data_IF_586186753636
#
_entry.id   IF_586186753636
#
_cell.length_a   1.000
_cell.length_b   1.000
_cell.length_c   1.000
_cell.angle_alpha   90.00
_cell.angle_beta   90.00
_cell.angle_gamma   90.00
#
_symmetry.space_group_name_H-M   'P 1'
#
loop_
_entity.id
_entity.type
_entity.pdbx_description
1 polymer ?
#
# COMPACT_ATOMS: atom_id res chain seq x y z
N UNK A 1 4.87 15.11 22.77
CA UNK A 1 3.30 15.28 22.38
C UNK A 1 2.25 14.43 23.27
N UNK A 2 1.42 14.34 24.25
CA UNK A 2 1.08 13.46 24.98
C UNK A 2 -0.20 12.63 23.63
N UNK A 3 0.73 11.58 23.48
CA UNK A 3 -0.91 10.39 22.30
C UNK A 3 -1.73 10.17 22.83
N UNK A 4 -2.91 10.06 23.06
CA UNK A 4 -3.93 9.74 23.60
C UNK A 4 -3.85 8.17 23.11
N UNK A 5 -3.69 6.93 24.00
CA UNK A 5 -4.16 5.29 23.92
C UNK A 5 -5.36 5.13 23.24
N UNK A 6 -5.75 5.54 22.12
CA UNK A 6 -7.22 4.90 21.63
C UNK A 6 -6.98 3.50 21.17
N UNK A 7 -7.76 2.53 22.06
CA UNK A 7 -8.12 1.32 21.85
C UNK A 7 -9.21 1.40 21.18
N UNK A 8 -9.51 1.31 19.69
CA UNK A 8 -10.46 1.48 18.45
C UNK A 8 -10.92 -0.19 19.12
N UNK A 9 -11.46 -0.48 19.91
CA UNK A 9 -12.72 -1.49 19.56
C UNK A 9 -13.24 -1.58 18.81
N UNK A 10 -13.23 -2.92 17.59
CA UNK A 10 -13.92 -3.11 16.25
C UNK A 10 -15.41 -3.40 16.88
N UNK A 11 -15.97 -2.18 17.14
CA UNK A 11 -17.54 -2.03 17.55
C UNK A 11 -17.94 -2.96 15.92
N UNK A 12 -18.10 -3.60 15.77
CA UNK A 12 -19.65 -4.50 15.08
C UNK A 12 -20.57 -3.91 14.95
N UNK A 13 -20.85 -2.67 14.88
CA UNK A 13 -22.76 -1.74 15.09
C UNK A 13 -22.54 -2.11 13.26
N UNK A 14 -24.03 -3.14 13.46
CA UNK A 14 -24.91 -3.44 12.46
C UNK A 14 -25.38 -2.22 12.36
N UNK A 15 -24.91 -1.17 11.47
CA UNK A 15 -26.08 -0.13 10.70
C UNK A 15 -26.56 -0.59 9.81
N UNK A 16 -27.72 -0.71 9.90
CA UNK A 16 -28.81 -1.40 8.82
C UNK A 16 -28.14 -0.46 7.14
N UNK A 17 -27.12 -0.29 6.97
CA UNK A 17 -26.61 -0.57 5.35
C UNK A 17 -26.75 -1.52 4.55
N UNK A 18 -27.52 -1.68 3.45
CA UNK A 18 -28.03 -2.60 2.80
C UNK A 18 -27.22 -3.47 2.51
N UNK A 19 -27.67 -4.75 3.19
CA UNK A 19 -26.75 -6.16 3.14
C UNK A 19 -25.82 -5.86 1.94
N UNK A 20 -24.71 -6.09 1.87
CA UNK A 20 -23.45 -6.39 1.32
C UNK A 20 -23.45 -7.72 1.62
N UNK A 21 -24.31 -8.53 0.29
CA UNK A 21 -24.47 -10.01 0.08
C UNK A 21 -22.85 -10.34 -0.54
N UNK A 22 -21.88 -10.84 1.22
CA UNK A 22 -20.85 -10.92 1.12
C UNK A 22 -21.29 -12.62 0.12
N UNK A 23 -20.20 -12.80 -0.45
CA UNK A 23 -20.14 -14.02 -1.42
C UNK A 23 -19.56 -14.89 -0.42
N UNK A 24 -20.27 -16.24 -0.15
CA UNK A 24 -19.65 -17.21 0.59
C UNK A 24 -18.76 -17.55 0.25
N UNK A 25 -17.64 -18.32 0.82
CA UNK A 25 -16.96 -19.03 0.41
C UNK A 25 -17.08 -20.52 1.04
N UNK A 26 -16.37 -21.65 -0.16
CA UNK A 26 -16.48 -22.74 0.64
C UNK A 26 -15.71 -23.12 1.65
N UNK A 27 -15.99 -23.71 2.32
CA UNK A 27 -15.27 -24.24 3.50
C UNK A 27 -13.27 -24.69 3.27
N UNK A 28 -13.31 -24.83 1.77
CA UNK A 28 -12.29 -25.57 1.23
C UNK A 28 -11.44 -23.78 1.09
N UNK A 29 -12.01 -22.92 0.33
CA UNK A 29 -11.54 -21.67 0.31
C UNK A 29 -10.95 -20.46 1.10
N UNK A 30 -12.03 -20.95 2.48
CA UNK A 30 -11.77 -20.44 3.79
C UNK A 30 -10.48 -20.85 4.06
N UNK A 31 -10.45 -22.15 4.23
CA UNK A 31 -9.27 -22.45 5.17
C UNK A 31 -7.91 -22.00 4.61
N UNK A 32 -8.07 -22.19 3.13
CA UNK A 32 -6.81 -21.81 2.31
C UNK A 32 -6.39 -20.37 2.33
N UNK A 33 -7.43 -19.42 2.66
CA UNK A 33 -7.57 -18.37 2.80
C UNK A 33 -6.46 -17.78 4.12
N UNK A 34 -7.30 -18.40 4.97
CA UNK A 34 -6.77 -18.44 6.41
C UNK A 34 -5.46 -18.85 6.83
N UNK A 35 -4.89 -19.99 6.11
CA UNK A 35 -3.29 -20.33 6.17
C UNK A 35 -2.39 -19.54 5.55
N UNK A 36 -3.26 -19.29 4.35
CA UNK A 36 -2.07 -17.98 3.70
C UNK A 36 -2.37 -16.91 4.28
N UNK A 37 -3.05 -16.20 5.06
CA UNK A 37 -3.47 -14.78 6.14
C UNK A 37 -2.57 -15.09 6.86
N UNK A 38 -2.44 -16.52 7.72
CA UNK A 38 -1.44 -16.40 8.77
C UNK A 38 0.36 -16.37 8.20
N UNK A 39 -0.12 -17.00 7.38
CA UNK A 39 1.62 -17.55 6.77
C UNK A 39 2.55 -15.47 6.22
N UNK A 40 1.30 -14.79 5.65
CA UNK A 40 1.56 -13.57 5.45
C UNK A 40 2.01 -12.66 6.95
N UNK A 41 1.05 -12.84 8.07
CA UNK A 41 1.36 -12.21 9.57
C UNK A 41 2.27 -12.73 9.73
N UNK A 42 2.48 -13.86 10.05
CA UNK A 42 3.85 -14.83 10.35
C UNK A 42 5.14 -14.26 10.21
N UNK A 43 5.24 -13.87 8.40
CA UNK A 43 6.22 -13.53 7.95
C UNK A 43 6.88 -11.93 8.31
N UNK A 44 5.92 -10.98 8.61
CA UNK A 44 5.64 -9.81 8.65
C UNK A 44 5.92 -9.24 10.29
N UNK A 45 5.79 -9.97 11.20
CA UNK A 45 5.52 -10.00 12.42
C UNK A 45 7.01 -10.58 13.16
N UNK A 46 7.64 -11.66 12.05
CA UNK A 46 9.10 -12.34 12.67
C UNK A 46 10.18 -12.20 11.61
N UNK A 47 10.06 -11.39 10.85
CA UNK A 47 11.18 -11.30 10.19
C UNK A 47 11.66 -12.41 8.81
N UNK A 48 10.33 -12.63 8.17
CA UNK A 48 10.55 -13.67 7.45
C UNK A 48 9.70 -13.20 5.82
N UNK A 49 10.56 -12.27 5.60
CA UNK A 49 9.96 -11.77 3.98
C UNK A 49 10.15 -12.65 2.78
N UNK A 50 11.33 -13.41 3.00
CA UNK A 50 11.78 -13.96 1.74
C UNK A 50 10.67 -15.50 1.43
N UNK A 51 9.98 -15.73 2.71
CA UNK A 51 9.11 -16.67 2.10
C UNK A 51 7.90 -16.38 1.38
N UNK A 52 7.46 -14.69 1.47
CA UNK A 52 6.50 -14.45 0.45
C UNK A 52 6.61 -14.61 -0.86
N UNK A 53 7.82 -14.62 -1.37
CA UNK A 53 8.42 -14.97 -2.53
C UNK A 53 7.96 -16.34 -3.18
N UNK A 54 7.56 -16.96 -2.25
CA UNK A 54 6.97 -18.88 -2.35
C UNK A 54 5.62 -18.60 -3.03
N UNK A 55 4.63 -17.62 -2.85
CA UNK A 55 3.22 -17.44 -2.90
C UNK A 55 3.07 -15.93 -3.64
N UNK A 56 4.01 -15.52 -4.52
CA UNK A 56 3.86 -14.71 -6.19
C UNK A 56 4.39 -15.07 -6.89
N UNK A 57 3.83 -15.37 -7.78
CA UNK A 57 4.14 -15.72 -9.32
C UNK A 57 4.46 -14.42 -10.07
N UNK A 58 5.17 -13.85 -10.62
CA UNK A 58 5.38 -13.06 -11.28
C UNK A 58 4.73 -13.10 -12.50
N UNK A 59 4.84 -14.07 -13.61
CA UNK A 59 4.05 -14.36 -14.53
C UNK A 59 2.54 -14.10 -14.58
N UNK A 60 2.31 -15.50 -13.52
CA UNK A 60 0.78 -15.24 -13.35
C UNK A 60 -0.02 -13.59 -13.16
N UNK A 61 0.87 -13.06 -12.13
CA UNK A 61 1.10 -11.65 -11.97
C UNK A 61 0.59 -11.02 -12.85
N UNK A 62 1.85 -11.08 -13.74
CA UNK A 62 1.71 -10.46 -15.20
C UNK A 62 1.10 -10.57 -15.61
N UNK A 63 0.28 -11.88 -16.11
CA UNK A 63 -1.07 -11.43 -17.17
C UNK A 63 -2.41 -11.06 -16.34
N UNK A 64 -2.69 -10.33 -15.23
CA UNK A 64 -3.62 -9.88 -14.31
C UNK A 64 -3.17 -8.50 -14.46
N UNK A 65 -2.09 -7.75 -14.97
CA UNK A 65 -1.60 -6.10 -15.55
C UNK A 65 -1.74 -6.07 -16.40
N UNK A 66 -2.48 -4.88 -17.18
CA UNK A 66 -1.94 -4.21 -18.37
C UNK A 66 -0.92 -3.82 -18.63
N UNK A 67 -0.37 -4.44 -19.00
CA UNK A 67 1.26 -4.30 -19.59
C UNK A 67 1.04 -3.53 -20.83
N UNK A 68 0.91 -2.19 -21.37
CA UNK A 68 0.78 -1.53 -22.75
C UNK A 68 1.17 -2.02 -23.90
N UNK A 69 2.80 -2.95 -23.72
CA UNK A 69 3.24 -3.36 -25.10
C UNK A 69 2.85 -4.57 -25.04
N UNK A 70 2.51 -5.41 -24.41
CA UNK A 70 2.32 -7.14 -24.09
C UNK A 70 0.30 -7.32 -24.87
N UNK A 71 0.90 -8.00 -26.24
CA UNK A 71 -0.44 -8.66 -26.21
C UNK A 71 -1.65 -9.48 -25.46
N UNK A 72 -2.77 -9.89 -25.71
CA UNK A 72 -3.12 -10.73 -24.54
C UNK A 72 -2.85 -12.30 -24.80
N UNK A 73 -1.87 -12.99 -23.92
CA UNK A 73 -1.24 -14.25 -23.92
C UNK A 73 -0.07 -13.87 -24.31
N UNK A 74 0.74 -13.33 -24.26
CA UNK A 74 1.82 -12.52 -25.02
C UNK A 74 2.70 -13.23 -23.21
N UNK A 75 3.98 -13.83 -23.42
CA UNK A 75 4.69 -14.11 -22.03
C UNK A 75 5.59 -13.03 -22.05
N UNK A 76 5.36 -12.11 -21.01
CA UNK A 76 6.22 -10.55 -20.91
C UNK A 76 7.89 -11.31 -20.92
N UNK A 77 8.42 -10.28 -21.45
CA UNK A 77 10.21 -10.72 -21.66
C UNK A 77 10.73 -10.10 -20.14
N UNK A 78 11.59 -11.13 -20.26
CA UNK A 78 12.75 -11.75 -18.85
C UNK A 78 12.84 -10.68 -17.92
N UNK A 79 13.01 -9.12 -18.71
CA UNK A 79 12.99 -7.99 -17.90
C UNK A 79 12.17 -7.45 -17.43
N UNK A 80 11.15 -7.63 -17.55
CA UNK A 80 9.89 -7.14 -17.21
C UNK A 80 9.22 -8.03 -16.13
N UNK A 81 9.74 -9.36 -16.16
CA UNK A 81 9.56 -10.46 -14.97
C UNK A 81 10.07 -9.86 -13.94
N UNK A 82 11.71 -9.75 -14.32
CA UNK A 82 12.81 -9.00 -13.31
C UNK A 82 12.34 -8.04 -12.21
N UNK A 83 11.59 -6.87 -13.02
CA UNK A 83 11.04 -5.75 -12.62
C UNK A 83 9.88 -6.25 -11.14
N UNK A 84 9.32 -6.63 -12.38
CA UNK A 84 8.12 -6.77 -11.27
C UNK A 84 8.27 -7.61 -9.85
N UNK A 85 9.21 -9.01 -10.01
CA UNK A 85 10.29 -9.30 -8.95
C UNK A 85 10.52 -8.64 -7.82
N UNK A 86 11.12 -7.78 -8.31
CA UNK A 86 12.17 -6.67 -7.41
C UNK A 86 11.58 -5.27 -6.58
N UNK A 87 10.19 -5.57 -7.57
CA UNK A 87 9.25 -4.45 -7.11
C UNK A 87 8.02 -5.03 -6.21
N UNK A 88 8.46 -6.56 -5.93
CA UNK A 88 7.77 -7.11 -4.80
C UNK A 88 8.04 -7.44 -3.78
N UNK A 89 9.55 -7.54 -4.08
CA UNK A 89 10.52 -7.14 -2.93
C UNK A 89 11.31 -6.11 -2.26
N UNK A 90 11.13 -4.96 -3.20
CA UNK A 90 11.29 -4.03 -2.79
C UNK A 90 10.18 -3.70 -1.69
N UNK A 91 9.34 -3.97 -2.22
CA UNK A 91 7.42 -3.35 -1.58
C UNK A 91 7.57 -4.17 0.00
N UNK A 92 7.93 -5.48 -0.08
CA UNK A 92 7.91 -6.06 1.33
C UNK A 92 9.31 -5.81 2.46
N UNK A 93 10.15 -5.31 1.35
CA UNK A 93 11.38 -4.99 2.64
C UNK A 93 11.09 -3.49 3.05
N UNK A 94 10.74 -2.68 2.48
CA UNK A 94 10.32 -1.42 3.16
C UNK A 94 9.17 -1.76 3.83
N UNK A 95 8.10 -2.45 4.06
CA UNK A 95 7.33 -2.71 4.88
C UNK A 95 8.01 -3.61 6.21
N UNK A 96 8.92 -4.39 6.41
CA UNK A 96 9.68 -5.05 7.35
C UNK A 96 10.61 -4.03 8.34
N UNK A 97 11.09 -3.16 7.76
CA UNK A 97 11.64 -1.91 7.82
C UNK A 97 11.18 -0.82 8.38
N UNK A 98 9.60 -0.74 8.03
CA UNK A 98 8.76 -0.10 8.74
C UNK A 98 8.23 -0.39 10.41
N UNK A 99 7.96 -1.61 10.04
CA UNK A 99 7.26 -2.78 11.07
C UNK A 99 7.89 -2.65 12.25
N UNK A 100 9.16 -3.03 11.76
CA UNK A 100 11.04 -2.94 12.67
C UNK A 100 11.48 -1.68 13.62
N UNK A 101 10.90 -0.68 12.63
CA UNK A 101 11.96 0.81 13.61
C UNK A 101 10.20 0.95 14.03
N UNK A 102 9.27 0.87 13.85
CA UNK A 102 8.19 1.28 14.65
C UNK A 102 6.84 0.46 15.61
N UNK A 103 8.11 -0.64 15.84
CA UNK A 103 7.19 -1.59 16.70
C UNK A 103 6.44 -1.96 16.82
N UNK A 104 6.04 -2.11 15.39
CA UNK A 104 4.83 -2.41 14.77
C UNK A 104 4.40 -3.70 14.31
N UNK A 105 2.72 -4.29 14.76
CA UNK A 105 2.23 -5.40 13.70
C UNK A 105 1.10 -5.63 13.19
N UNK A 106 1.54 -6.32 12.43
CA UNK A 106 0.45 -6.58 11.19
C UNK A 106 -0.51 -7.53 11.76
N UNK A 107 -1.91 -7.06 11.88
CA UNK A 107 -2.33 -7.88 12.47
C UNK A 107 -3.83 -8.23 11.10
N UNK A 108 -4.37 -9.63 10.55
CA UNK A 108 -5.37 -9.82 10.38
C UNK A 108 -7.11 -8.72 10.25
N UNK A 109 -7.41 -8.68 9.74
CA UNK A 109 -8.63 -7.62 10.96
C UNK A 109 -10.11 -8.47 9.59
N UNK A 110 -9.97 -8.36 8.50
CA UNK A 110 -11.55 -9.55 7.77
C UNK A 110 -10.68 -9.87 6.36
N UNK A 111 -11.33 -11.08 6.47
CA UNK A 111 -11.46 -12.06 5.38
C UNK A 111 -12.86 -12.50 4.07
N UNK A 112 -12.05 -11.85 3.10
CA UNK A 112 -13.24 -11.36 2.82
C UNK A 112 -13.66 -12.22 0.82
N UNK A 113 -14.34 -12.70 0.57
CA UNK A 113 -14.43 -12.90 -0.79
C UNK A 113 -15.48 -12.14 -1.84
N UNK A 114 -15.20 -11.52 -3.11
CA UNK A 114 -15.84 -10.72 -4.46
C UNK A 114 -15.10 -11.65 -5.80
N UNK A 115 -15.97 -11.88 -6.10
CA UNK A 115 -15.85 -12.81 -7.57
C UNK A 115 -14.94 -13.91 -7.34
N UNK A 116 -13.93 -14.10 -8.00
CA UNK A 116 -12.61 -15.42 -8.02
C UNK A 116 -11.74 -14.69 -7.33
N UNK A 117 -11.90 -13.10 -6.38
CA UNK A 117 -11.18 -13.28 -5.15
C UNK A 117 -11.17 -13.09 -3.81
N UNK A 118 -9.97 -13.73 -2.89
CA UNK A 118 -10.37 -13.11 -1.86
C UNK A 118 -9.07 -12.13 -1.32
N UNK A 119 -9.59 -11.01 -0.71
CA UNK A 119 -9.24 -10.20 -0.11
C UNK A 119 -8.64 -10.68 1.79
N UNK A 120 -7.65 -10.23 1.84
CA UNK A 120 -7.44 -10.40 3.22
C UNK A 120 -6.85 -8.77 3.90
N UNK A 121 -7.57 -8.54 4.97
CA UNK A 121 -7.14 -6.96 4.81
C UNK A 121 -6.42 -6.66 6.21
N UNK A 122 -5.22 -6.14 6.41
CA UNK A 122 -4.84 -6.32 7.31
C UNK A 122 -4.36 -5.11 8.25
N UNK A 123 -4.57 -4.68 9.25
CA UNK A 123 -4.22 -3.46 9.90
C UNK A 123 -2.64 -3.52 10.42
N UNK A 124 -1.99 -2.16 10.29
CA UNK A 124 -0.55 -1.99 11.02
C UNK A 124 -0.81 -1.85 11.88
N UNK A 125 -0.26 -2.07 13.13
CA UNK A 125 -0.76 -1.01 14.55
C UNK A 125 0.65 -1.44 15.26
N UNK A 126 0.95 -0.03 15.88
CA UNK A 126 1.53 0.39 16.98
C UNK A 126 1.48 0.81 17.95
N UNK A 127 1.90 0.80 19.02
CA UNK A 127 1.73 1.18 20.63
C UNK A 127 1.09 3.16 20.59
N UNK A 128 2.18 3.51 19.34
CA UNK A 128 1.57 5.06 19.52
C UNK A 128 0.64 5.64 18.31
N UNK A 129 -0.19 4.67 17.88
CA UNK A 129 -1.49 5.14 17.09
C UNK A 129 -1.27 5.14 15.18
N UNK A 130 -0.28 4.47 14.71
CA UNK A 130 -0.11 4.96 13.22
C UNK A 130 -1.36 3.72 12.69
N UNK A 131 -2.33 4.35 12.20
CA UNK A 131 -3.18 3.50 11.34
C UNK A 131 -2.85 2.87 9.84
N UNK A 132 -2.29 2.18 9.34
CA UNK A 132 -2.08 2.08 7.67
C UNK A 132 -2.72 0.19 7.40
N UNK A 133 -3.40 0.42 6.27
CA UNK A 133 -4.14 -0.89 5.92
C UNK A 133 -3.58 -1.54 4.97
N UNK A 134 -3.36 -2.34 4.63
CA UNK A 134 -2.78 -3.56 3.76
C UNK A 134 -3.39 -4.33 3.30
N UNK A 135 -3.48 -4.57 1.89
CA UNK A 135 -4.96 -5.34 1.07
C UNK A 135 -4.08 -6.31 0.48
N UNK A 136 -4.13 -7.80 0.87
CA UNK A 136 -3.68 -8.67 -0.04
C UNK A 136 -4.54 -9.44 -0.84
N UNK A 137 -4.47 -9.29 -1.90
CA UNK A 137 -5.74 -9.86 -3.28
C UNK A 137 -4.82 -11.43 -2.96
N UNK A 138 -5.56 -12.23 -3.29
CA UNK A 138 -5.28 -13.78 -3.18
C UNK A 138 -6.52 -14.37 -4.46
N UNK A 139 -5.79 -15.53 -4.93
CA UNK A 139 -6.23 -16.41 -5.87
C UNK A 139 -6.02 -17.49 -6.28
N UNK A 140 -6.83 -18.53 -6.68
CA UNK A 140 -6.30 -19.40 -6.73
C UNK A 140 -4.86 -19.69 -8.40
N UNK A 141 -4.16 -20.35 -7.95
CA UNK A 141 -3.19 -20.45 -9.40
C UNK A 141 -3.79 -21.63 -10.13
N UNK A 142 -2.89 -22.29 -11.28
CA UNK A 142 -3.65 -23.08 -12.43
C UNK A 142 -3.35 -24.56 -11.55
N UNK A 143 -3.21 -24.96 -10.44
CA UNK A 143 -2.85 -26.30 -9.79
C UNK A 143 -4.05 -26.14 -8.40
N UNK A 144 -4.84 -24.91 -8.27
CA UNK A 144 -5.56 -24.43 -7.38
C UNK A 144 -5.29 -23.78 -6.08
N UNK A 145 -3.87 -24.04 -5.80
CA UNK A 145 -3.12 -23.37 -4.67
C UNK A 145 -3.34 -21.89 -4.49
N UNK A 146 -3.06 -21.64 -3.46
CA UNK A 146 -3.77 -19.99 -3.57
C UNK A 146 -2.62 -19.62 -3.80
N UNK A 147 -2.42 -18.10 -4.10
CA UNK A 147 -1.18 -17.18 -4.18
C UNK A 147 -1.65 -15.90 -3.95
N UNK A 148 -0.53 -15.09 -3.53
CA UNK A 148 -0.63 -13.15 -4.06
C UNK A 148 -0.75 -13.03 -5.17
N UNK A 149 -1.77 -12.52 -5.62
CA UNK A 149 -2.36 -11.88 -6.98
C UNK A 149 -1.88 -10.63 -6.93
N UNK A 150 -2.27 -9.49 -5.99
CA UNK A 150 -1.46 -8.53 -5.72
C UNK A 150 -2.05 -8.11 -3.89
N UNK A 151 -1.10 -6.60 -4.39
CA UNK A 151 -0.79 -6.00 -2.73
C UNK A 151 -1.53 -4.35 -2.99
N UNK A 152 -1.86 -3.94 -2.05
CA UNK A 152 -2.50 -2.55 -1.72
C UNK A 152 -1.63 -2.18 -0.74
N UNK A 153 -1.50 -0.92 -0.65
CA UNK A 153 -1.13 0.26 0.19
C UNK A 153 -1.89 1.16 0.51
N UNK A 154 -2.97 1.18 1.32
CA UNK A 154 -4.23 2.12 1.66
C UNK A 154 -3.49 3.52 1.44
N UNK A 155 -2.30 3.68 2.48
CA UNK A 155 -1.46 5.09 2.62
C UNK A 155 -0.60 5.20 1.71
N UNK A 156 0.02 4.21 0.58
CA UNK A 156 0.75 4.49 -0.28
C UNK A 156 0.05 4.85 -1.58
N UNK A 157 -0.98 4.66 -1.66
CA UNK A 157 -2.41 4.86 -2.60
C UNK A 157 -2.35 4.25 -3.59
N UNK A 158 -1.68 3.24 -3.97
CA UNK A 158 -1.67 2.31 -5.23
C UNK A 158 -1.00 0.94 -4.74
N UNK A 159 -1.65 0.11 -5.78
CA UNK A 159 -1.43 -1.66 -5.79
C UNK A 159 -0.40 -1.80 -6.21
N UNK A 160 0.60 -2.76 -6.18
CA UNK A 160 1.68 -3.29 -7.16
C UNK A 160 1.37 -3.24 -8.77
N UNK A 161 -0.03 -3.72 -9.05
CA UNK A 161 -0.60 -3.99 -10.67
C UNK A 161 -0.14 -2.60 -10.63
N UNK A 162 -1.04 -1.64 -10.38
CA UNK A 162 -0.63 -0.21 -10.27
C UNK A 162 0.07 0.38 -10.55
N UNK A 163 1.30 -0.07 -9.70
CA UNK A 163 2.81 0.76 -9.93
C UNK A 163 3.23 0.00 -10.85
N UNK A 164 3.05 -1.39 -10.96
CA UNK A 164 3.60 -2.00 -12.54
C UNK A 164 3.25 -1.23 -13.55
N UNK A 165 1.65 -1.16 -13.81
CA UNK A 165 1.16 -0.38 -14.69
C UNK A 165 1.67 1.32 -15.00
N UNK A 166 1.88 2.03 -14.20
CA UNK A 166 2.36 3.10 -14.51
C UNK A 166 3.97 3.14 -14.83
N UNK A 167 4.90 2.13 -14.06
CA UNK A 167 6.28 2.04 -14.69
C UNK A 167 6.02 1.45 -16.20
N UNK A 168 5.41 0.47 -16.81
CA UNK A 168 5.37 -0.02 -17.80
C UNK A 168 4.60 0.96 -19.24
N UNK A 169 3.47 1.72 -18.67
CA UNK A 169 3.20 2.93 -19.39
C UNK A 169 4.36 3.99 -19.83
N UNK A 170 5.14 3.92 -18.72
CA UNK A 170 6.32 4.90 -19.02
C UNK A 170 7.43 4.95 -19.74
N UNK A 171 7.59 3.84 -19.68
CA UNK A 171 9.01 2.60 -20.97
C UNK A 171 8.41 2.98 -22.24
N UNK A 172 7.20 2.58 -22.60
CA UNK A 172 6.30 3.04 -23.63
C UNK A 172 6.82 4.37 -24.87
N UNK A 173 6.66 5.52 -23.53
CA UNK A 173 6.79 6.57 -24.16
C UNK A 173 8.24 7.12 -24.68
N UNK A 174 9.24 6.05 -24.37
CA UNK A 174 10.73 6.17 -25.08
C UNK A 174 11.37 8.11 -25.12
N UNK A 175 10.75 8.80 -24.30
CA UNK A 175 11.33 10.09 -24.63
C UNK A 175 12.84 9.79 -23.44
N UNK A 176 13.71 9.63 -24.21
CA UNK A 176 15.17 10.23 -23.38
C UNK A 176 15.23 10.97 -22.23
N UNK A 177 14.21 11.95 -22.45
CA UNK A 177 14.56 13.40 -21.71
C UNK A 177 13.66 13.09 -20.28
N UNK A 178 12.38 12.16 -20.33
CA UNK A 178 12.09 11.82 -19.21
C UNK A 178 12.36 10.81 -18.66
N UNK A 179 12.65 9.25 -19.36
CA UNK A 179 14.07 8.54 -18.28
C UNK A 179 15.07 8.94 -18.06
N UNK A 180 15.99 10.27 -18.26
CA UNK A 180 16.87 10.90 -17.70
C UNK A 180 16.36 11.73 -16.10
N UNK A 181 15.24 12.60 -16.43
CA UNK A 181 14.70 12.92 -15.49
C UNK A 181 14.12 12.01 -14.39
N UNK A 182 13.97 10.73 -14.45
CA UNK A 182 13.70 9.87 -13.49
C UNK A 182 14.55 9.40 -12.76
N UNK A 183 16.05 9.22 -13.93
CA UNK A 183 17.30 9.11 -13.02
C UNK A 183 17.97 9.89 -12.16
N UNK A 184 17.52 11.43 -12.72
CA UNK A 184 18.28 12.51 -11.48
C UNK A 184 17.23 12.51 -10.13
N UNK A 185 15.37 12.14 -10.44
CA UNK A 185 14.70 12.18 -9.58
C UNK A 185 15.05 10.76 -8.27
N UNK A 186 15.45 9.76 -9.17
CA UNK A 186 15.93 8.44 -8.36
C UNK A 186 17.32 8.73 -7.54
N UNK A 187 18.09 9.59 -8.17
CA UNK A 187 19.82 9.84 -7.59
C UNK A 187 19.22 10.76 -6.00
N UNK A 188 17.96 11.72 -6.67
CA UNK A 188 17.63 12.62 -5.07
C UNK A 188 16.57 11.57 -4.17
N UNK A 189 16.29 11.03 -4.51
CA UNK A 189 15.88 9.68 -3.65
C UNK A 189 16.42 9.21 -3.14
N UNK A 190 17.82 8.54 -3.66
CA UNK A 190 18.64 7.86 -2.98
C UNK A 190 19.78 8.31 -1.99
N UNK A 191 20.14 9.97 -2.39
CA UNK A 191 20.14 11.02 -1.37
C UNK A 191 19.36 11.46 0.02
N UNK A 192 17.96 11.82 -0.27
CA UNK A 192 17.13 11.59 0.99
C UNK A 192 17.11 10.39 1.72
N UNK A 193 17.16 9.30 1.67
CA UNK A 193 17.20 7.82 1.92
C UNK A 193 18.17 7.63 2.68
N UNK A 194 19.70 8.33 2.21
CA UNK A 194 20.73 8.28 3.18
C UNK A 194 20.47 9.36 4.58
N UNK A 195 20.13 10.48 4.28
CA UNK A 195 19.70 11.46 5.49
C UNK A 195 18.37 10.66 6.39
N UNK A 196 17.19 10.26 5.69
CA UNK A 196 16.47 9.37 6.54
C UNK A 196 16.94 8.20 7.67
N UNK A 197 18.43 7.78 6.99
CA UNK A 197 18.78 6.60 7.37
C UNK A 197 19.15 7.15 9.06
N UNK A 198 19.81 8.20 8.55
CA UNK A 198 20.45 9.33 9.79
C UNK A 198 19.83 10.01 10.72
N UNK A 199 18.09 10.17 10.77
CA UNK A 199 17.16 10.77 11.78
C UNK A 199 16.93 12.14 10.88
N UNK A 200 18.33 12.52 10.00
CA UNK A 200 17.53 14.14 8.86
C UNK A 200 16.39 13.95 8.53
N UNK A 201 15.36 14.00 8.73
CA UNK A 201 13.46 13.75 7.75
C UNK A 201 13.37 15.07 7.40
N UNK A 202 14.20 16.39 7.59
CA UNK A 202 13.50 17.57 7.92
C UNK A 202 14.37 17.56 6.33
N UNK A 203 16.13 17.47 6.22
CA UNK A 203 16.44 17.32 4.87
C UNK A 203 16.02 17.02 3.87
N UNK A 204 15.95 15.66 3.87
CA UNK A 204 15.64 14.24 3.44
C UNK A 204 14.15 14.79 2.84
N UNK A 205 13.24 15.61 3.60
CA UNK A 205 12.05 16.14 2.69
C UNK A 205 12.41 17.03 1.92
N UNK A 206 13.37 17.58 2.27
CA UNK A 206 13.46 19.07 1.46
C UNK A 206 14.58 18.59 0.10
N UNK A 207 15.14 17.69 -0.02
CA UNK A 207 15.50 16.59 -1.28
C UNK A 207 14.79 16.69 -1.92
N UNK A 208 13.60 15.65 -1.11
CA UNK A 208 12.56 15.12 -2.63
C UNK A 208 11.39 16.17 -3.31
N UNK A 209 11.32 17.24 -2.28
CA UNK A 209 10.60 18.66 -2.83
C UNK A 209 11.50 19.27 -3.43
N UNK A 210 12.76 19.07 -4.04
CA UNK A 210 13.72 19.52 -5.11
C UNK A 210 13.26 18.39 -6.25
N UNK A 211 12.67 17.42 -6.46
CA UNK A 211 12.45 17.06 -7.48
C UNK A 211 11.93 17.78 -8.58
N UNK A 212 11.97 17.79 -9.18
CA UNK A 212 11.38 18.14 -10.79
C UNK A 212 9.59 17.86 -10.76
N UNK A 213 8.76 19.39 -10.91
CA UNK A 213 7.63 18.96 -10.97
C UNK A 213 6.84 17.53 -11.78
N UNK A 214 7.04 17.43 -12.89
CA UNK A 214 6.58 16.59 -13.62
C UNK A 214 7.09 15.48 -13.18
N UNK A 215 7.96 14.91 -12.03
CA UNK A 215 8.45 13.53 -11.31
C UNK A 215 7.97 13.61 -10.22
N UNK A 216 7.88 14.59 -9.15
CA UNK A 216 7.57 15.07 -8.31
C UNK A 216 6.15 14.30 -7.53
N UNK A 217 5.35 13.75 -8.38
CA UNK A 217 3.69 13.35 -8.57
C UNK A 217 4.11 11.97 -8.89
N UNK A 218 5.32 11.45 -8.77
CA UNK A 218 5.46 9.82 -8.90
C UNK A 218 5.22 8.96 -8.02
N UNK A 219 4.40 8.03 -7.88
CA UNK A 219 4.19 7.51 -6.43
C UNK A 219 4.90 7.44 -5.58
N UNK A 220 6.43 6.90 -5.69
CA UNK A 220 7.37 6.52 -5.13
C UNK A 220 7.97 7.77 -4.34
N UNK A 221 8.40 8.54 -4.80
CA UNK A 221 8.27 10.00 -4.64
C UNK A 221 7.20 10.79 -3.84
N UNK A 222 6.06 10.67 -4.03
CA UNK A 222 5.03 11.50 -3.49
C UNK A 222 4.68 10.51 -1.98
N UNK A 223 4.45 9.36 -1.92
CA UNK A 223 4.18 8.80 -0.59
C UNK A 223 5.74 9.08 0.22
N UNK A 224 6.95 8.98 -0.69
CA UNK A 224 8.10 9.39 0.27
C UNK A 224 8.44 10.41 1.07
N UNK A 225 7.55 11.80 0.12
CA UNK A 225 7.51 12.69 0.47
C UNK A 225 6.73 13.16 1.47
N UNK A 226 4.91 12.18 1.56
CA UNK A 226 4.50 12.08 2.57
C UNK A 226 4.57 11.74 4.28
N UNK A 227 5.50 10.58 4.48
CA UNK A 227 5.65 10.02 5.05
C UNK A 227 6.75 10.75 5.65
N UNK A 228 7.84 11.72 5.16
CA UNK A 228 8.47 12.80 5.63
C UNK A 228 8.16 13.69 6.17
N UNK A 229 6.95 14.26 5.44
CA UNK A 229 6.72 15.54 6.12
C UNK A 229 5.49 15.30 7.76
N UNK A 230 5.21 14.10 7.59
CA UNK A 230 4.76 13.97 9.60
C UNK A 230 5.93 14.20 10.36
N UNK A 231 7.56 14.35 10.32
CA UNK A 231 8.64 14.68 10.90
C UNK A 231 8.88 16.24 11.21
N UNK A 232 8.04 16.93 9.73
CA UNK A 232 8.33 18.33 9.39
C UNK A 232 7.78 19.33 10.14
N UNK A 233 6.72 18.96 9.86
CA UNK A 233 5.48 20.15 10.69
C UNK A 233 3.65 19.51 10.12
N UNK A 234 2.94 20.07 10.77
CA UNK A 234 1.35 19.84 10.44
C UNK A 234 0.93 20.63 9.70
N UNK A 235 1.19 21.17 8.94
CA UNK A 235 0.88 22.46 7.51
C UNK A 235 1.50 21.44 6.66
N UNK A 236 3.16 21.09 6.46
CA UNK A 236 3.77 20.29 5.43
C UNK A 236 2.57 18.54 5.38
N UNK A 237 2.07 18.33 6.40
CA UNK A 237 1.93 16.98 6.28
C UNK A 237 0.59 16.99 5.70
N UNK A 238 -0.23 17.90 5.45
CA UNK A 238 -1.45 18.36 5.77
C UNK A 238 -1.31 18.67 4.36
N UNK A 239 -0.84 19.33 3.15
CA UNK A 239 -0.61 19.77 2.18
C UNK A 239 -0.15 18.18 1.30
N UNK A 240 0.93 17.62 1.69
CA UNK A 240 1.19 16.21 1.16
C UNK A 240 -0.13 15.48 1.05
N UNK A 241 -0.84 14.84 2.60
CA UNK A 241 -1.86 14.00 2.63
C UNK A 241 -3.22 14.61 1.29
N UNK A 242 -3.37 16.05 1.24
CA UNK A 242 -3.54 16.37 0.05
C UNK A 242 -3.64 16.64 -1.58
N UNK A 243 -1.95 16.48 -1.79
CA UNK A 243 -0.89 15.88 -2.17
C UNK A 243 -1.68 14.77 -3.59
N UNK A 244 -1.78 13.68 -2.53
CA UNK A 244 -1.81 12.42 -2.29
C UNK A 244 -2.80 11.82 -2.60
N UNK A 245 -4.06 12.47 -1.64
CA UNK A 245 -5.80 12.84 -2.55
C UNK A 245 -5.91 12.88 -3.64
N UNK A 246 -5.42 13.76 -4.21
CA UNK A 246 -5.39 14.51 -5.43
C UNK A 246 -5.17 13.23 -6.31
N UNK A 247 -3.47 12.75 -6.60
CA UNK A 247 -2.97 12.10 -7.10
C UNK A 247 -3.34 10.41 -7.28
N UNK A 248 -4.05 10.10 -5.90
CA UNK A 248 -4.14 8.26 -6.03
C UNK A 248 -5.61 8.20 -6.44
N UNK A 249 -5.58 7.41 -7.25
CA UNK A 249 -6.68 6.81 -7.96
C UNK A 249 -8.14 5.81 -7.12
N UNK A 250 -7.62 5.71 -6.05
CA UNK A 250 -8.09 4.71 -5.22
C UNK A 250 -8.78 5.27 -4.12
N UNK A 251 -10.27 4.84 -3.91
CA UNK A 251 -11.19 5.58 -3.40
C UNK A 251 -10.66 5.30 -1.68
N UNK A 252 -10.43 4.81 -0.80
CA UNK A 252 -9.94 4.13 0.21
C UNK A 252 -8.97 4.62 0.75
N UNK A 253 -7.52 4.83 -0.11
CA UNK A 253 -6.52 5.74 0.08
C UNK A 253 -7.02 7.42 -0.03
N UNK A 254 -7.81 7.52 -0.61
CA UNK A 254 -8.39 9.34 -0.60
C UNK A 254 -9.21 9.37 0.62
N UNK A 255 -10.11 8.40 1.30
CA UNK A 255 -10.86 8.44 2.16
C UNK A 255 -10.03 8.33 3.50
N UNK A 256 -9.17 7.25 3.61
CA UNK A 256 -7.90 7.61 4.32
C UNK A 256 -7.12 8.71 4.58
N UNK A 257 -6.53 9.09 3.78
CA UNK A 257 -5.95 10.82 3.54
C UNK A 257 -7.00 11.75 4.16
N UNK A 258 -8.25 11.95 4.01
CA UNK A 258 -9.48 12.90 4.54
C UNK A 258 -9.29 12.43 6.08
N UNK A 259 -9.17 11.30 6.24
CA UNK A 259 -9.44 10.98 8.05
C UNK A 259 -8.49 11.69 9.09
N UNK A 260 -7.44 11.26 8.48
CA UNK A 260 -6.06 11.53 8.78
C UNK A 260 -6.05 13.46 8.58
N UNK A 261 -6.38 14.01 7.96
CA UNK A 261 -6.25 15.71 8.01
C UNK A 261 -7.40 16.16 8.79
N UNK A 262 -8.67 15.55 8.46
CA UNK A 262 -9.65 15.82 9.83
C UNK A 262 -9.43 15.90 11.23
N UNK A 263 -8.37 14.87 11.48
CA UNK A 263 -7.93 14.48 12.78
C UNK A 263 -6.77 15.33 13.39
N UNK A 264 -5.89 15.77 12.51
CA UNK A 264 -5.12 17.11 12.10
C UNK A 264 -5.56 18.27 12.79
N UNK A 265 -6.65 18.87 12.09
CA UNK A 265 -7.10 19.90 12.91
C UNK A 265 -7.91 19.82 14.29
N UNK A 266 -8.07 18.79 14.79
CA UNK A 266 -8.14 18.81 16.33
C UNK A 266 -9.81 19.27 16.91
N UNK A 267 -10.33 19.67 15.84
CA UNK A 267 -11.75 20.17 16.37
C UNK A 267 -12.95 19.44 16.50
N UNK A 268 -12.54 17.93 15.83
CA UNK A 268 -14.18 17.20 15.87
C UNK A 268 -13.45 15.48 16.09
N UNK A 269 -13.20 15.21 16.92
CA UNK A 269 -12.89 13.65 17.30
C UNK A 269 -13.87 12.65 17.25
N UNK A 270 -15.31 13.15 17.36
CA UNK A 270 -15.95 12.10 16.91
C UNK A 270 -16.52 11.89 15.36
N UNK A 271 -16.41 12.60 14.58
CA UNK A 271 -16.03 13.31 13.02
C UNK A 271 -14.65 12.15 12.55
N UNK A 272 -13.94 12.32 13.29
CA UNK A 272 -12.46 11.69 13.17
C UNK A 272 -12.78 10.00 13.02
N UNK A 273 -13.68 9.50 14.35
CA UNK A 273 -13.58 8.09 14.33
C UNK A 273 -14.61 7.57 13.34
N UNK A 274 -15.43 8.32 13.17
CA UNK A 274 -16.77 7.94 12.05
C UNK A 274 -15.97 8.06 10.81
N UNK A 275 -15.15 8.89 10.59
CA UNK A 275 -14.03 8.64 9.18
C UNK A 275 -13.27 7.40 8.67
N UNK A 276 -12.89 7.05 10.19
CA UNK A 276 -12.14 5.60 10.17
C UNK A 276 -13.13 3.84 9.77
N UNK A 277 -14.21 4.25 11.09
CA UNK A 277 -15.37 3.51 10.55
C UNK A 277 -15.81 3.26 8.93
N UNK A 278 -16.22 4.40 8.40
CA UNK A 278 -16.78 4.60 7.06
C UNK A 278 -15.39 3.59 6.36
N UNK A 279 -13.99 3.99 6.68
CA UNK A 279 -12.95 3.75 5.87
C UNK A 279 -12.87 2.34 6.18
N UNK A 280 -12.95 1.46 6.90
CA UNK A 280 -13.27 -0.05 7.14
C UNK A 280 -13.87 -0.98 6.59
N UNK A 281 -15.52 0.13 6.49
CA UNK A 281 -16.53 -0.51 5.97
C UNK A 281 -15.92 -0.63 4.50
N UNK A 282 -15.51 0.35 3.92
CA UNK A 282 -15.15 0.81 3.00
C UNK A 282 -14.18 -0.17 2.29
N UNK A 283 -13.16 -0.68 3.22
CA UNK A 283 -12.27 -1.74 2.52
C UNK A 283 -12.86 -3.35 2.69
N UNK A 284 -14.25 -3.38 3.52
CA UNK A 284 -14.98 -4.65 3.42
C UNK A 284 -15.89 -5.02 2.11
N UNK A 285 -16.39 -3.58 1.65
CA UNK A 285 -17.65 -3.81 0.82
C UNK A 285 -16.78 -3.56 -0.24
N UNK A 286 -15.90 -3.51 -0.72
CA UNK A 286 -15.38 -2.54 -1.79
C UNK A 286 -14.20 -3.66 -2.56
#
# INVERSE_FOLDING_TARGET
MKRLLLFIIPLFLWSCADKVQLQEMTEKERLKAEELANIIQDAYNHDKAAVLSDYFDAIEFSKRVRIPELRPGEKPPQIVLNIIHQMFETFNNNLFEHLAVNASKLNLLHIHKKDDVIRLTYILENEESFYNYLVFYISPNSQKEFEIANIYSVYDGLSLGQNVNQFASRYGSNSMIFLNGLMEANNIYLEAESYMNQGDFKKAYQLLDSIDDKHKNVQKYAASRLRLSEYVDNDTYKKELQNMQSISPNRQSKLLYQCIIDGLDNEDEERYIECFIELENLLFET
#
